data_IF_802855767031
#
_entry.id   IF_802855767031
#
_cell.length_a   1.000
_cell.length_b   1.000
_cell.length_c   1.000
_cell.angle_alpha   90.00
_cell.angle_beta   90.00
_cell.angle_gamma   90.00
#
_symmetry.space_group_name_H-M   'P 1'
#
loop_
_entity.id
_entity.type
_entity.pdbx_description
1 polymer ?
#
# COMPACT_ATOMS: atom_id res chain seq x y z
N UNK A 1 1.58 -13.34 33.32
CA UNK A 1 1.97 -12.88 35.03
C UNK A 1 0.91 -11.40 34.26
N UNK A 2 0.86 -10.75 35.17
CA UNK A 2 -0.07 -9.87 34.52
C UNK A 2 0.49 -8.28 34.84
N UNK A 3 -0.21 -7.09 34.47
CA UNK A 3 -0.01 -5.84 34.34
C UNK A 3 -0.78 -5.24 33.31
N UNK A 4 -1.80 -4.92 33.41
CA UNK A 4 -2.54 -3.51 33.54
C UNK A 4 -2.68 -2.59 32.56
N UNK A 5 -4.37 -2.61 31.93
CA UNK A 5 -4.84 -1.16 31.27
C UNK A 5 -4.71 -0.26 31.63
N UNK A 6 -4.71 1.02 30.89
CA UNK A 6 -4.74 2.47 31.29
C UNK A 6 -5.34 2.92 30.63
N UNK A 7 -6.80 3.42 30.79
CA UNK A 7 -7.49 4.15 30.59
C UNK A 7 -6.82 5.43 29.94
N UNK A 8 -8.15 6.12 29.13
CA UNK A 8 -7.33 7.05 28.29
C UNK A 8 -8.06 7.36 26.50
N UNK A 9 -9.00 7.25 26.37
CA UNK A 9 -9.53 8.48 25.56
C UNK A 9 -8.73 8.29 23.51
N UNK A 10 -9.54 7.70 23.23
CA UNK A 10 -9.61 7.56 21.38
C UNK A 10 -8.16 7.21 21.03
N UNK A 11 -7.64 6.42 20.66
CA UNK A 11 -6.90 5.82 20.16
C UNK A 11 -7.17 4.39 19.38
N UNK A 12 -7.72 3.94 18.48
CA UNK A 12 -7.99 2.69 17.63
C UNK A 12 -6.60 2.16 16.90
N UNK A 13 -5.26 2.14 17.79
CA UNK A 13 -4.76 1.73 16.91
C UNK A 13 -4.43 0.52 17.50
N UNK A 14 -5.08 -1.00 16.46
CA UNK A 14 -4.78 -2.08 16.41
C UNK A 14 -3.34 -2.88 16.79
N UNK A 15 -2.34 -2.19 18.00
CA UNK A 15 -1.08 -2.98 17.86
C UNK A 15 -1.65 -4.52 18.61
N UNK A 16 -0.76 -5.25 17.43
CA UNK A 16 -0.39 -6.90 17.72
C UNK A 16 1.11 -6.87 18.07
N UNK A 17 1.09 -7.52 19.17
CA UNK A 17 2.90 -7.81 19.70
C UNK A 17 3.07 -8.67 19.16
N UNK A 18 4.03 -8.97 19.19
CA UNK A 18 5.41 -10.26 19.11
C UNK A 18 5.16 -11.36 19.59
N UNK A 19 5.07 -12.96 18.54
CA UNK A 19 5.56 -13.62 19.20
C UNK A 19 6.43 -14.21 18.80
N UNK A 20 7.64 -13.97 19.37
CA UNK A 20 9.18 -14.62 19.24
C UNK A 20 9.20 -15.61 18.25
N UNK A 21 9.45 -15.55 17.04
CA UNK A 21 10.02 -16.43 16.12
C UNK A 21 11.21 -15.75 15.62
N UNK A 22 13.23 -16.48 15.83
CA UNK A 22 13.83 -16.01 15.00
C UNK A 22 13.70 -15.28 13.89
N UNK A 23 13.20 -14.23 13.23
CA UNK A 23 13.27 -14.13 11.75
C UNK A 23 14.60 -14.10 11.34
N UNK A 24 14.81 -14.63 10.21
CA UNK A 24 15.70 -15.42 9.50
C UNK A 24 16.75 -14.10 8.32
N UNK A 25 17.58 -13.88 8.80
CA UNK A 25 18.19 -12.22 7.68
C UNK A 25 17.80 -12.11 6.47
N UNK A 26 16.98 -13.04 6.13
CA UNK A 26 16.26 -12.90 4.42
C UNK A 26 15.19 -11.91 3.89
N UNK A 27 14.59 -11.26 5.07
CA UNK A 27 13.23 -10.20 4.71
C UNK A 27 13.64 -8.83 4.17
N UNK A 28 13.32 -8.07 3.49
CA UNK A 28 13.35 -6.87 2.88
C UNK A 28 13.93 -6.19 4.15
N UNK A 29 13.30 -5.89 5.04
CA UNK A 29 13.20 -5.12 6.49
C UNK A 29 14.41 -5.32 7.94
N UNK A 30 15.15 -6.72 7.36
CA UNK A 30 16.06 -7.28 8.17
C UNK A 30 17.24 -6.75 8.47
N UNK A 31 17.25 -6.35 10.38
CA UNK A 31 18.03 -5.50 10.34
C UNK A 31 18.13 -3.79 10.91
N UNK A 32 16.98 -3.10 10.82
CA UNK A 32 16.71 -2.33 11.81
C UNK A 32 16.94 -2.20 13.50
N UNK A 33 18.26 -2.13 13.68
CA UNK A 33 18.93 -1.82 15.28
C UNK A 33 17.53 0.04 15.96
N UNK A 34 16.97 -0.75 17.09
CA UNK A 34 16.96 0.43 17.65
C UNK A 34 18.05 1.67 17.58
N UNK A 35 17.14 2.59 17.07
CA UNK A 35 18.05 3.64 16.34
C UNK A 35 18.47 3.49 14.83
N UNK A 36 18.28 2.83 14.32
CA UNK A 36 18.27 2.73 12.37
C UNK A 36 16.84 3.42 12.31
N UNK A 37 16.93 4.82 11.42
CA UNK A 37 15.86 5.88 10.98
C UNK A 37 15.71 5.17 9.78
N UNK A 38 16.39 4.21 8.70
CA UNK A 38 16.44 3.93 7.41
C UNK A 38 15.48 2.98 6.92
N UNK A 39 13.92 3.06 6.95
CA UNK A 39 12.73 1.53 6.29
C UNK A 39 13.24 1.94 4.94
N UNK A 40 13.55 1.06 4.09
CA UNK A 40 14.10 1.02 2.97
C UNK A 40 12.43 1.36 2.04
N UNK A 41 11.91 2.42 1.79
CA UNK A 41 11.29 2.99 1.05
C UNK A 41 10.95 3.39 -0.36
N UNK A 42 9.87 2.26 -1.20
CA UNK A 42 10.05 1.87 -2.28
C UNK A 42 8.81 2.82 -3.34
N UNK A 43 9.45 4.04 -4.02
CA UNK A 43 8.32 4.98 -5.15
C UNK A 43 7.95 4.23 -5.96
N UNK A 44 6.73 4.02 -5.89
CA UNK A 44 5.96 3.15 -7.12
C UNK A 44 5.71 3.81 -8.93
N UNK A 45 5.92 5.36 -8.25
CA UNK A 45 6.05 6.52 -9.06
C UNK A 45 7.10 6.33 -9.96
N UNK A 46 8.71 6.07 -9.33
CA UNK A 46 9.67 5.98 -9.92
C UNK A 46 10.00 4.60 -10.60
N UNK A 47 9.19 3.32 -9.89
CA UNK A 47 9.82 1.76 -10.07
C UNK A 47 8.84 1.98 -11.61
N UNK A 48 7.32 2.17 -11.28
CA UNK A 48 6.90 2.52 -12.77
C UNK A 48 7.16 3.46 -14.43
N UNK A 49 7.89 4.28 -13.79
CA UNK A 49 8.77 5.04 -14.58
C UNK A 49 7.50 6.35 -15.15
N UNK A 50 6.47 6.67 -14.03
CA UNK A 50 5.49 7.17 -14.63
C UNK A 50 5.98 8.68 -14.66
N UNK A 51 7.38 9.33 -13.97
CA UNK A 51 7.92 10.61 -14.14
C UNK A 51 9.03 11.10 -15.15
N UNK A 52 9.12 9.75 -15.96
CA UNK A 52 9.80 9.56 -17.00
C UNK A 52 9.05 9.70 -18.42
N UNK A 53 9.42 10.14 -19.45
CA UNK A 53 9.07 10.52 -20.68
C UNK A 53 8.06 9.24 -21.09
N UNK A 54 6.96 9.69 -21.67
CA UNK A 54 6.41 8.32 -22.51
C UNK A 54 5.90 6.81 -22.12
N UNK A 55 5.73 6.80 -21.04
CA UNK A 55 5.00 5.70 -20.07
C UNK A 55 3.52 5.71 -21.19
N UNK A 56 3.52 5.05 -22.20
CA UNK A 56 2.34 4.22 -22.78
C UNK A 56 1.11 4.35 -21.71
N UNK A 57 -0.38 5.16 -22.20
CA UNK A 57 -1.19 5.23 -21.75
C UNK A 57 -1.02 5.87 -20.71
N UNK A 58 -0.15 6.89 -19.75
CA UNK A 58 -0.05 7.72 -18.99
C UNK A 58 0.23 9.41 -19.53
N UNK A 59 -0.09 10.23 -19.04
CA UNK A 59 -0.58 11.27 -19.00
C UNK A 59 -0.19 12.19 -17.72
N UNK A 60 0.53 13.21 -18.12
CA UNK A 60 0.82 14.21 -16.76
C UNK A 60 -0.13 15.11 -16.60
N UNK A 61 -0.67 15.29 -15.01
CA UNK A 61 -1.67 15.93 -14.82
C UNK A 61 -1.53 16.83 -13.63
N UNK A 62 -2.01 18.04 -13.40
CA UNK A 62 -2.45 18.87 -12.14
C UNK A 62 -2.73 17.69 -10.72
N UNK A 63 -1.95 17.47 -9.83
CA UNK A 63 -2.23 16.72 -8.68
C UNK A 63 -3.61 17.64 -7.73
N UNK A 64 -3.06 17.43 -6.27
CA UNK A 64 -4.06 17.99 -5.22
C UNK A 64 -3.71 19.79 -4.90
N UNK A 65 -2.87 19.70 -5.71
CA UNK A 65 -2.31 21.70 -5.47
C UNK A 65 -1.48 21.80 -6.63
N UNK A 66 -1.75 23.15 -7.39
CA UNK A 66 -1.38 23.58 -8.33
C UNK A 66 0.10 23.59 -8.91
N UNK A 67 1.16 23.19 -7.79
CA UNK A 67 2.71 22.35 -7.39
C UNK A 67 2.71 21.04 -7.52
N UNK A 68 1.79 20.20 -6.94
CA UNK A 68 1.68 18.93 -7.28
C UNK A 68 1.82 18.30 -8.68
N UNK A 69 2.60 17.23 -9.15
CA UNK A 69 2.02 16.98 -10.61
C UNK A 69 1.82 15.24 -9.95
N UNK A 70 0.30 14.75 -10.58
CA UNK A 70 -0.45 13.59 -11.00
C UNK A 70 0.12 12.59 -12.13
N UNK A 71 -0.40 11.70 -12.27
CA UNK A 71 -0.13 10.93 -13.61
C UNK A 71 -1.39 10.40 -13.41
N UNK A 72 -2.33 10.10 -14.31
CA UNK A 72 -3.51 10.19 -15.23
C UNK A 72 -3.03 8.51 -16.40
N UNK A 73 -3.88 7.50 -15.39
CA UNK A 73 -3.81 6.60 -16.03
C UNK A 73 -5.05 5.75 -17.30
N UNK A 74 -4.73 5.79 -18.09
CA UNK A 74 -5.23 5.72 -19.17
C UNK A 74 -5.96 4.35 -19.30
N UNK A 75 -7.17 3.92 -20.73
CA UNK A 75 -6.90 2.10 -21.01
C UNK A 75 -5.50 1.43 -21.69
N UNK A 76 -4.73 2.52 -21.99
CA UNK A 76 -3.26 1.78 -22.86
C UNK A 76 -2.18 1.68 -21.28
N UNK A 77 -2.66 2.20 -20.23
CA UNK A 77 -1.27 1.91 -19.48
C UNK A 77 -1.23 0.65 -19.00
N UNK A 78 -0.28 -0.10 -18.70
CA UNK A 78 0.21 -1.56 -18.49
C UNK A 78 1.31 -1.13 -17.21
N UNK A 79 0.70 -0.98 -15.77
CA UNK A 79 1.82 -0.74 -14.52
C UNK A 79 1.61 -2.54 -13.67
N UNK A 80 2.16 -3.43 -15.15
CA UNK A 80 2.29 -4.65 -14.39
C UNK A 80 4.15 -4.66 -14.54
N UNK A 81 4.65 -5.14 -13.25
CA UNK A 81 6.06 -5.47 -13.15
C UNK A 81 6.19 -6.55 -12.12
N UNK A 82 7.06 -7.75 -12.68
CA UNK A 82 7.40 -8.91 -11.81
C UNK A 82 7.53 -8.45 -10.40
N UNK A 83 7.11 -9.24 -9.23
CA UNK A 83 7.23 -8.87 -8.00
C UNK A 83 8.75 -9.19 -7.55
N UNK A 84 9.06 -10.06 -7.70
CA UNK A 84 10.66 -10.31 -7.67
C UNK A 84 11.22 -9.20 -8.26
N UNK A 85 11.19 -8.23 -9.12
CA UNK A 85 11.84 -6.62 -9.75
C UNK A 85 11.68 -6.29 -8.43
N UNK A 86 10.85 -5.80 -7.32
CA UNK A 86 10.74 -4.92 -6.70
C UNK A 86 10.75 -5.54 -5.16
N UNK A 87 10.29 -6.89 -5.35
CA UNK A 87 10.75 -7.54 -3.86
C UNK A 87 11.38 -8.75 -4.00
N UNK A 88 12.94 -8.74 -4.39
CA UNK A 88 13.74 -9.76 -4.80
C UNK A 88 13.69 -10.99 -3.76
N UNK A 89 13.59 -10.40 -2.94
CA UNK A 89 13.14 -11.70 -1.47
C UNK A 89 11.81 -11.84 -1.08
N UNK A 90 11.42 -11.58 -1.55
CA UNK A 90 9.77 -11.62 -1.77
C UNK A 90 8.95 -10.33 -0.50
N UNK A 91 7.55 -10.69 -0.23
CA UNK A 91 7.37 -9.33 0.21
C UNK A 91 7.29 -9.11 1.86
N UNK A 92 7.49 -7.97 2.25
CA UNK A 92 8.11 -7.85 3.53
C UNK A 92 6.92 -8.58 4.72
N UNK A 93 7.12 -8.90 5.74
CA UNK A 93 6.16 -9.20 7.18
C UNK A 93 5.15 -8.21 7.43
N UNK A 94 6.19 -6.68 7.60
CA UNK A 94 5.33 -5.86 8.04
C UNK A 94 5.69 -4.60 6.78
N UNK A 95 4.57 -4.12 6.65
CA UNK A 95 5.22 -2.64 6.05
C UNK A 95 3.35 -1.88 6.10
N UNK A 96 4.40 -0.30 5.19
CA UNK A 96 3.24 1.03 5.20
C UNK A 96 2.51 1.33 4.10
N UNK A 97 1.53 1.24 3.58
CA UNK A 97 1.58 1.80 2.24
C UNK A 97 1.02 2.99 2.58
N UNK A 98 1.68 4.32 1.78
CA UNK A 98 0.99 5.57 1.50
C UNK A 98 1.26 5.84 -0.19
N UNK A 99 -0.24 6.78 -0.35
CA UNK A 99 -1.12 7.25 -1.62
C UNK A 99 -1.79 8.04 -1.56
N UNK A 100 -2.02 9.13 -2.68
CA UNK A 100 -2.75 9.82 -2.62
C UNK A 100 -3.67 9.49 -4.33
N UNK A 101 -4.89 9.14 -4.14
CA UNK A 101 -5.52 8.52 -5.21
C UNK A 101 -6.93 9.69 -5.68
N UNK A 102 -6.96 9.61 -7.05
CA UNK A 102 -8.07 10.37 -7.22
C UNK A 102 -8.58 9.43 -8.08
N UNK A 103 -10.13 9.33 -7.61
CA UNK A 103 -11.11 8.52 -8.22
C UNK A 103 -12.26 9.36 -8.67
N UNK A 104 -12.66 9.62 -10.34
CA UNK A 104 -13.88 10.01 -10.37
C UNK A 104 -14.44 9.43 -11.87
N UNK A 105 -15.81 9.11 -11.76
CA UNK A 105 -16.61 8.51 -12.37
C UNK A 105 -16.20 7.01 -12.92
N UNK A 106 -15.89 6.18 -11.48
CA UNK A 106 -15.35 4.86 -11.33
C UNK A 106 -16.90 4.00 -10.43
N UNK A 107 -17.30 3.57 -11.13
CA UNK A 107 -18.47 2.85 -10.69
C UNK A 107 -18.18 1.64 -10.67
N UNK A 108 -17.25 0.74 -10.72
CA UNK A 108 -15.98 -0.84 -10.77
C UNK A 108 -15.66 -0.56 -9.33
N UNK A 109 -15.73 -2.08 -9.08
CA UNK A 109 -14.33 -2.45 -8.45
C UNK A 109 -13.42 -1.86 -8.77
N UNK A 110 -12.39 -1.52 -8.18
CA UNK A 110 -10.65 -1.56 -8.81
C UNK A 110 -9.61 -1.71 -8.10
N UNK A 111 -8.82 -2.14 -8.30
CA UNK A 111 -7.38 -2.13 -7.26
C UNK A 111 -6.28 -1.51 -7.63
N UNK A 112 -5.93 -0.85 -6.61
CA UNK A 112 -5.19 0.17 -6.36
C UNK A 112 -3.93 -0.23 -6.58
N UNK A 113 -3.44 -1.19 -5.67
CA UNK A 113 -2.27 -1.97 -5.70
C UNK A 113 -2.29 -3.72 -5.83
N UNK A 114 -1.77 -4.36 -5.83
CA UNK A 114 -1.83 -5.71 -6.33
C UNK A 114 -0.28 -6.38 -6.30
N UNK A 115 -0.20 -7.31 -5.37
CA UNK A 115 1.33 -8.30 -5.60
C UNK A 115 0.47 -10.00 -5.77
N UNK A 116 1.21 -9.94 -6.62
CA UNK A 116 0.91 -11.86 -6.38
C UNK A 116 2.32 -12.77 -7.40
N UNK A 117 2.61 -13.78 -6.50
CA UNK A 117 3.50 -15.08 -6.48
C UNK A 117 3.02 -16.35 -6.50
N UNK A 118 2.79 -16.79 -7.17
CA UNK A 118 1.44 -16.95 -8.40
C UNK A 118 -0.28 -16.85 -7.69
N UNK A 119 -0.22 -17.35 -6.61
CA UNK A 119 -1.26 -16.45 -5.78
C UNK A 119 -1.86 -15.23 -5.48
N UNK A 120 -2.47 -14.66 -5.12
CA UNK A 120 -2.50 -13.29 -4.41
C UNK A 120 -2.15 -13.18 -2.84
N UNK A 121 -1.03 -12.00 -3.21
CA UNK A 121 -0.26 -12.31 -1.82
C UNK A 121 -0.56 -10.73 -0.81
N UNK A 122 -1.01 -9.77 -1.98
CA UNK A 122 -1.44 -8.61 -1.23
C UNK A 122 -2.30 -7.80 -2.21
N UNK A 123 -3.49 -7.76 -1.85
CA UNK A 123 -4.08 -5.96 -2.87
C UNK A 123 -4.95 -5.24 -1.92
N UNK A 124 -4.77 -3.92 -2.33
CA UNK A 124 -5.36 -3.03 -1.64
C UNK A 124 -6.44 -2.64 -3.00
N UNK A 125 -7.58 -2.44 -2.81
CA UNK A 125 -8.81 -2.37 -3.85
C UNK A 125 -9.95 -1.17 -3.03
N UNK A 126 -10.49 -0.27 -3.97
CA UNK A 126 -11.54 0.47 -3.70
C UNK A 126 -12.75 0.57 -4.87
N UNK A 127 -13.68 -0.01 -3.58
CA UNK A 127 -15.20 -0.10 -4.35
C UNK A 127 -15.58 1.08 -3.97
N UNK A 128 -15.94 1.65 -4.98
CA UNK A 128 -16.62 3.56 -5.17
C UNK A 128 -17.92 3.00 -4.69
N UNK A 129 -19.03 2.14 -5.39
CA UNK A 129 -20.16 2.67 -4.82
C UNK A 129 -20.69 2.19 -3.56
N UNK A 130 -19.91 1.53 -2.80
CA UNK A 130 -19.96 1.36 -1.42
C UNK A 130 -19.19 2.19 -0.77
N UNK A 131 -18.33 2.59 -1.02
CA UNK A 131 -17.25 3.74 -0.57
C UNK A 131 -15.94 2.93 0.44
N UNK A 132 -15.71 1.62 0.17
CA UNK A 132 -15.27 0.84 1.02
C UNK A 132 -13.75 0.53 0.46
N UNK A 133 -12.87 0.56 1.08
CA UNK A 133 -11.57 0.25 0.64
C UNK A 133 -10.89 -1.11 1.24
N UNK A 134 -10.66 -2.13 0.91
CA UNK A 134 -10.67 -2.98 1.48
C UNK A 134 -9.23 -3.87 1.04
N UNK A 135 -8.98 -4.31 1.90
CA UNK A 135 -7.33 -4.82 2.10
C UNK A 135 -6.96 -6.42 2.36
N UNK A 136 -6.50 -6.94 1.19
CA UNK A 136 -6.32 -8.40 1.27
C UNK A 136 -4.90 -8.58 1.80
N UNK A 137 -4.17 -9.50 2.50
CA UNK A 137 -3.04 -10.01 3.29
C UNK A 137 -3.16 -11.31 3.34
N UNK A 138 -2.25 -12.41 2.79
CA UNK A 138 -2.17 -13.52 3.34
C UNK A 138 -3.16 -14.49 3.24
N UNK A 139 -4.50 -14.29 2.56
CA UNK A 139 -5.72 -14.81 3.04
C UNK A 139 -6.77 -13.92 3.70
N UNK A 140 -6.27 -13.21 4.28
CA UNK A 140 -7.20 -12.80 5.60
C UNK A 140 -7.57 -11.21 4.59
N UNK A 141 -8.79 -10.72 4.94
CA UNK A 141 -9.53 -9.52 4.34
C UNK A 141 -10.60 -8.73 5.30
N UNK A 142 -9.70 -7.43 4.99
CA UNK A 142 -10.39 -6.32 6.04
C UNK A 142 -11.00 -5.36 5.06
N UNK A 143 -12.01 -4.61 5.35
CA UNK A 143 -12.54 -3.90 4.85
C UNK A 143 -12.50 -2.40 5.64
N UNK A 144 -12.42 -1.54 5.36
CA UNK A 144 -12.63 -0.27 5.89
C UNK A 144 -13.56 0.84 5.16
N UNK A 145 -14.24 1.63 5.89
CA UNK A 145 -15.44 2.14 5.84
C UNK A 145 -15.09 3.79 5.84
N UNK A 146 -15.23 4.80 4.51
CA UNK A 146 -15.76 6.07 5.20
C UNK A 146 -16.92 6.36 5.88
N UNK A 147 -16.19 6.95 7.37
CA UNK A 147 -17.48 7.06 7.75
C UNK A 147 -17.96 9.02 6.53
N UNK A 148 -19.10 8.93 7.19
CA UNK A 148 -19.92 9.97 6.28
C UNK A 148 -19.54 11.17 6.96
N UNK A 149 -19.10 12.30 6.18
CA UNK A 149 -18.67 13.77 6.72
C UNK A 149 -20.43 14.65 6.43
N UNK A 150 -20.72 14.58 7.36
CA UNK A 150 -21.95 14.81 8.04
C UNK A 150 -22.24 16.80 7.56
#
# INVERSE_FOLDING_TARGET
>A
MPVTQTNGTNQNVVRVFEGNRAVPDTVPCFSLRPNDVDFQTFDLIAVYKLDGRGTPGVETVTGSTSYQKAYRLGPKANLTLPLSKVFPKGMPEQFSLVGTFHTRGQSRRWSLLRAKSPAPEFSLSLIPRTKHLVVYIGGARTAFYTEEAS
#
